data_IF_975545348097
#
_entry.id   IF_975545348097
#
_cell.length_a   1.000
_cell.length_b   1.000
_cell.length_c   1.000
_cell.angle_alpha   90.00
_cell.angle_beta   90.00
_cell.angle_gamma   90.00
#
_symmetry.space_group_name_H-M   'P 1'
#
loop_
_entity.id
_entity.type
_entity.pdbx_description
1 polymer ?
#
# COMPACT_ATOMS: atom_id res chain seq x y z
N UNK A 1 44.83 -30.76 24.73
CA UNK A 1 44.30 -32.10 25.79
C UNK A 1 44.59 -31.43 27.68
N UNK A 2 43.32 -31.47 28.03
CA UNK A 2 43.63 -31.66 29.94
C UNK A 2 44.15 -30.48 30.35
N UNK A 3 43.25 -29.70 30.97
CA UNK A 3 42.79 -29.66 32.57
C UNK A 3 43.93 -29.37 33.52
N UNK A 4 43.71 -29.06 35.00
CA UNK A 4 42.17 -28.82 35.76
C UNK A 4 43.08 -27.35 36.89
N UNK A 5 41.92 -26.45 37.48
CA UNK A 5 40.88 -26.65 38.53
C UNK A 5 41.49 -26.40 39.61
N UNK A 6 41.28 -25.50 40.42
CA UNK A 6 40.91 -25.05 42.12
C UNK A 6 41.74 -24.18 42.96
N UNK A 7 40.63 -23.57 43.40
CA UNK A 7 39.67 -23.03 43.81
C UNK A 7 39.68 -22.02 45.03
N UNK A 8 38.21 -21.08 45.32
CA UNK A 8 38.10 -20.62 46.55
C UNK A 8 39.00 -19.57 47.22
N UNK A 9 37.80 -18.44 47.93
CA UNK A 9 36.97 -18.28 48.54
C UNK A 9 36.55 -17.16 49.32
N UNK A 10 35.46 -16.46 48.67
CA UNK A 10 34.35 -15.56 49.24
C UNK A 10 34.86 -14.86 50.26
N UNK A 11 34.99 -13.56 50.75
CA UNK A 11 33.48 -13.09 52.31
C UNK A 11 33.68 -11.62 51.59
N UNK A 12 32.80 -10.55 51.67
CA UNK A 12 31.41 -10.67 52.17
C UNK A 12 30.35 -9.35 51.77
N UNK A 13 29.55 -9.61 51.44
CA UNK A 13 27.89 -8.32 51.22
C UNK A 13 27.33 -8.39 53.00
N UNK A 14 26.61 -7.67 53.47
CA UNK A 14 25.49 -7.08 52.89
C UNK A 14 25.64 -5.64 53.58
N UNK A 15 24.90 -4.31 53.49
CA UNK A 15 23.78 -4.16 53.56
C UNK A 15 23.01 -2.14 53.43
N UNK A 16 22.15 -1.80 52.56
CA UNK A 16 21.16 -1.51 53.38
C UNK A 16 20.86 -0.01 53.17
N UNK A 17 20.45 0.96 52.73
CA UNK A 17 19.22 1.95 52.77
C UNK A 17 18.35 2.34 51.78
N UNK A 18 17.82 1.93 51.45
CA UNK A 18 16.28 2.52 51.54
C UNK A 18 15.86 3.85 50.55
N UNK A 19 14.46 3.48 49.87
CA UNK A 19 14.37 4.31 48.78
C UNK A 19 13.02 5.78 49.67
N UNK A 20 12.44 6.55 48.92
CA UNK A 20 10.98 5.92 48.64
C UNK A 20 10.95 6.44 47.17
N UNK A 21 9.95 5.48 46.37
CA UNK A 21 8.53 5.38 46.51
C UNK A 21 7.78 6.37 45.54
N UNK A 22 6.88 6.06 44.51
CA UNK A 22 5.79 6.37 44.20
C UNK A 22 5.98 7.65 43.30
N UNK A 23 5.87 7.62 42.26
CA UNK A 23 4.70 8.37 40.96
C UNK A 23 4.38 8.10 39.84
N UNK A 24 3.92 7.22 39.26
CA UNK A 24 3.20 6.88 38.08
C UNK A 24 2.70 8.05 37.01
N UNK A 25 3.27 7.38 35.99
CA UNK A 25 2.99 8.21 34.84
C UNK A 25 2.79 7.28 33.16
N UNK A 26 2.49 5.63 33.62
CA UNK A 26 2.34 5.24 32.56
C UNK A 26 1.50 5.55 31.40
N UNK A 27 1.72 6.58 30.28
CA UNK A 27 1.02 6.74 28.86
C UNK A 27 1.00 5.70 27.85
N UNK A 28 0.33 4.74 28.76
CA UNK A 28 -0.65 3.41 28.06
C UNK A 28 -1.90 4.18 27.66
N UNK A 29 -2.20 4.51 26.26
CA UNK A 29 -3.50 4.76 25.84
C UNK A 29 -3.24 5.25 24.24
N UNK A 30 -2.65 4.35 23.56
CA UNK A 30 -2.98 3.77 21.91
C UNK A 30 -3.42 2.30 21.86
N UNK A 31 -4.78 2.12 22.61
CA UNK A 31 -5.43 0.49 22.31
C UNK A 31 -5.56 0.97 21.01
N UNK A 32 -5.35 0.06 20.01
CA UNK A 32 -5.84 -0.22 18.71
C UNK A 32 -6.95 -1.00 19.38
N UNK A 33 -8.03 -0.11 19.41
CA UNK A 33 -9.66 -1.15 19.61
C UNK A 33 -10.09 -1.82 18.24
N UNK A 34 -8.68 -3.02 17.90
CA UNK A 34 -9.42 -4.11 17.22
C UNK A 34 -10.50 -4.50 17.63
N UNK A 35 -11.84 -3.62 17.42
CA UNK A 35 -13.14 -4.40 17.70
C UNK A 35 -12.72 -5.58 16.68
N UNK A 36 -12.62 -6.69 17.37
CA UNK A 36 -13.54 -7.73 17.22
C UNK A 36 -14.44 -8.25 17.05
N UNK A 37 -15.52 -7.93 16.16
CA UNK A 37 -16.50 -7.74 15.13
C UNK A 37 -16.50 -9.31 15.73
N UNK A 38 -17.38 -9.46 17.05
CA UNK A 38 -17.71 -10.82 17.26
C UNK A 38 -19.10 -11.32 16.35
N UNK A 39 -18.26 -12.18 14.98
CA UNK A 39 -19.16 -12.76 14.35
C UNK A 39 -20.07 -13.60 15.15
N UNK A 40 -21.22 -12.83 15.34
CA UNK A 40 -22.67 -13.31 16.06
C UNK A 40 -22.65 -14.59 15.20
N UNK A 41 -22.42 -15.84 15.64
CA UNK A 41 -22.94 -16.88 15.01
C UNK A 41 -24.30 -16.87 14.63
N UNK A 42 -24.18 -16.92 13.50
CA UNK A 42 -25.99 -16.97 12.11
C UNK A 42 -26.47 -18.09 13.25
N UNK A 43 -27.11 -17.97 14.27
CA UNK A 43 -28.15 -19.20 14.76
C UNK A 43 -28.15 -20.34 12.83
N UNK A 44 -27.97 -21.39 13.87
CA UNK A 44 -28.19 -22.70 12.12
C UNK A 44 -29.49 -22.43 11.54
N UNK A 45 -29.89 -21.48 11.36
CA UNK A 45 -31.57 -21.42 10.59
C UNK A 45 -31.13 -21.49 9.28
N UNK A 46 -30.91 -23.42 8.76
CA UNK A 46 -31.20 -23.86 7.70
C UNK A 46 -32.24 -23.72 6.94
N UNK A 47 -32.04 -23.17 5.65
CA UNK A 47 -33.34 -22.79 4.95
C UNK A 47 -33.94 -24.04 3.83
N UNK A 48 -34.96 -24.89 4.39
CA UNK A 48 -35.50 -25.54 4.18
C UNK A 48 -36.28 -25.64 3.09
N UNK A 49 -37.06 -24.72 2.71
CA UNK A 49 -37.54 -24.49 1.53
C UNK A 49 -37.58 -23.86 0.17
N UNK A 50 -37.84 -23.60 -0.89
CA UNK A 50 -37.48 -22.72 -1.77
C UNK A 50 -37.97 -21.28 -1.55
N UNK A 51 -39.28 -21.23 -0.87
CA UNK A 51 -39.95 -19.94 -0.77
C UNK A 51 -38.98 -19.05 0.36
N UNK A 52 -38.40 -19.47 1.52
CA UNK A 52 -37.47 -18.93 2.13
C UNK A 52 -36.20 -18.79 1.55
N UNK A 53 -35.71 -19.63 0.41
CA UNK A 53 -34.70 -19.61 -0.28
C UNK A 53 -35.04 -17.77 -1.05
N UNK A 54 -35.70 -17.69 -1.60
CA UNK A 54 -36.28 -16.35 -2.42
C UNK A 54 -36.55 -15.64 -1.20
N UNK A 55 -37.22 -15.56 -0.32
CA UNK A 55 -36.89 -14.68 0.58
C UNK A 55 -35.69 -14.26 1.01
N UNK A 56 -35.15 -15.22 1.36
CA UNK A 56 -33.30 -14.49 1.68
C UNK A 56 -32.86 -13.85 0.69
N UNK A 57 -32.93 -14.25 -0.74
CA UNK A 57 -32.52 -13.99 -1.96
C UNK A 57 -32.93 -12.16 -1.75
N UNK A 58 -34.30 -11.86 -1.57
CA UNK A 58 -34.92 -11.11 -2.00
C UNK A 58 -34.37 -9.84 -0.61
N UNK A 59 -33.89 -10.52 0.81
CA UNK A 59 -33.16 -9.58 1.51
C UNK A 59 -31.97 -9.26 1.13
N UNK A 60 -30.39 -10.27 0.65
CA UNK A 60 -29.99 -10.18 0.06
C UNK A 60 -29.48 -9.00 -1.25
N UNK A 61 -30.83 -9.13 -1.82
CA UNK A 61 -30.60 -7.68 -3.03
C UNK A 61 -31.20 -6.23 -2.36
N UNK A 62 -31.85 -6.57 -1.32
CA UNK A 62 -31.94 -5.13 -0.29
C UNK A 62 -31.06 -4.93 0.22
N UNK A 63 -29.88 -5.58 0.83
CA UNK A 63 -28.89 -5.63 1.49
C UNK A 63 -27.87 -4.94 0.66
N UNK A 64 -27.29 -5.19 -0.17
CA UNK A 64 -26.55 -4.91 -1.54
C UNK A 64 -26.81 -3.81 -2.18
N UNK A 65 -28.09 -3.35 -2.32
CA UNK A 65 -28.46 -2.09 -3.18
C UNK A 65 -28.38 -0.90 -2.06
N UNK A 66 -28.66 -1.33 -0.70
CA UNK A 66 -28.61 -0.78 0.18
C UNK A 66 -26.94 -0.19 0.55
N UNK A 67 -25.80 -1.40 0.28
CA UNK A 67 -24.44 -1.64 0.33
C UNK A 67 -23.74 -0.23 -0.58
N UNK A 68 -24.37 -0.62 -1.61
CA UNK A 68 -23.87 0.33 -2.89
C UNK A 68 -23.95 1.60 -2.84
N UNK A 69 -25.54 1.93 -2.13
CA UNK A 69 -25.86 3.69 -1.62
C UNK A 69 -24.78 3.75 -1.02
N UNK A 70 -24.54 3.19 0.25
CA UNK A 70 -23.76 3.80 1.50
C UNK A 70 -22.16 3.84 0.47
N UNK A 71 -21.99 3.14 -0.21
CA UNK A 71 -20.70 3.41 -1.06
C UNK A 71 -20.19 4.22 -1.98
N UNK A 72 -21.74 4.62 -2.54
CA UNK A 72 -21.50 5.71 -4.02
C UNK A 72 -21.42 6.76 -3.10
N UNK A 73 -22.26 7.13 -1.91
CA UNK A 73 -22.25 8.55 -0.70
C UNK A 73 -20.96 9.02 -0.53
N UNK A 74 -20.19 7.49 -0.06
CA UNK A 74 -19.03 7.82 0.29
C UNK A 74 -17.87 7.69 -0.55
N UNK A 75 -17.67 7.04 -1.72
CA UNK A 75 -16.82 7.55 -3.06
C UNK A 75 -17.23 8.95 -3.26
N UNK A 76 -18.31 9.62 -3.45
CA UNK A 76 -18.47 11.22 -3.62
C UNK A 76 -18.37 11.98 -2.98
N UNK A 77 -18.53 11.92 -1.66
CA UNK A 77 -18.00 12.54 -0.47
C UNK A 77 -16.00 12.51 -0.90
N UNK A 78 -15.35 11.14 -1.28
CA UNK A 78 -14.09 11.33 -1.06
C UNK A 78 -13.55 12.19 -1.95
N UNK A 79 -14.58 12.23 -3.35
CA UNK A 79 -14.36 12.68 -4.59
C UNK A 79 -14.23 14.27 -4.52
N UNK A 80 -15.35 14.37 -3.49
CA UNK A 80 -14.96 16.16 -3.21
C UNK A 80 -13.85 17.01 -2.59
N UNK A 81 -14.03 15.64 -1.23
CA UNK A 81 -12.61 16.34 -0.53
C UNK A 81 -11.20 16.08 -1.54
N UNK A 82 -10.95 15.55 -1.78
CA UNK A 82 -9.81 15.21 -2.78
C UNK A 82 -9.78 16.59 -4.08
N UNK A 83 -11.18 16.74 -4.58
CA UNK A 83 -11.04 17.67 -5.67
C UNK A 83 -10.51 18.91 -4.76
N UNK A 84 -11.28 19.01 -3.59
CA UNK A 84 -10.77 20.30 -2.60
C UNK A 84 -9.64 20.49 -2.17
N UNK A 85 -8.71 18.93 -1.82
CA UNK A 85 -7.48 19.06 -1.34
C UNK A 85 -6.43 19.54 -2.18
N UNK A 86 -6.78 19.02 -3.71
CA UNK A 86 -6.17 19.36 -4.75
C UNK A 86 -6.14 20.88 -5.74
N UNK A 87 -7.25 21.78 -5.11
CA UNK A 87 -7.30 22.85 -5.25
C UNK A 87 -5.65 23.54 -4.39
N UNK A 88 -6.56 23.32 -3.09
CA UNK A 88 -5.95 24.11 -2.22
C UNK A 88 -4.15 23.69 -2.27
N UNK A 89 -4.03 22.63 -2.45
CA UNK A 89 -2.51 21.88 -2.60
C UNK A 89 -2.30 23.14 -3.88
N UNK A 90 -2.90 23.24 -5.21
CA UNK A 90 -2.57 23.74 -6.33
C UNK A 90 -2.01 25.35 -6.06
N UNK A 91 -2.93 26.01 -5.00
CA UNK A 91 -2.72 27.28 -4.71
C UNK A 91 -1.34 27.48 -3.85
N UNK A 92 -1.31 26.58 -2.96
CA UNK A 92 0.28 27.04 -2.02
C UNK A 92 1.51 26.77 -3.49
N UNK A 93 1.16 25.65 -4.49
CA UNK A 93 2.04 25.52 -5.38
C UNK A 93 2.80 26.32 -6.55
N UNK A 94 1.13 27.46 -7.17
CA UNK A 94 1.22 28.88 -7.32
C UNK A 94 2.12 29.75 -6.41
N UNK A 95 1.98 29.17 -4.85
CA UNK A 95 2.56 30.98 -4.34
C UNK A 95 4.32 30.25 -4.03
N UNK A 96 4.62 29.14 -4.01
CA UNK A 96 5.80 28.38 -3.87
C UNK A 96 6.71 28.30 -5.09
N UNK A 97 6.15 28.37 -6.55
CA UNK A 97 6.95 28.42 -7.47
C UNK A 97 8.03 29.47 -7.95
N UNK A 98 7.42 30.51 -7.99
CA UNK A 98 7.90 31.95 -7.86
C UNK A 98 8.90 32.24 -6.40
N UNK A 99 9.06 31.98 -5.63
CA UNK A 99 10.27 31.63 -4.19
C UNK A 99 11.31 30.50 -4.63
N UNK A 100 10.93 29.57 -5.20
CA UNK A 100 11.71 28.52 -5.84
C UNK A 100 12.87 29.58 -6.78
N UNK A 101 11.78 29.58 -8.12
CA UNK A 101 12.19 30.62 -9.05
C UNK A 101 13.11 31.83 -9.07
N UNK A 102 12.94 32.44 -8.24
CA UNK A 102 13.43 33.71 -7.28
C UNK A 102 15.32 32.97 -6.66
N UNK A 103 14.80 31.77 -5.52
CA UNK A 103 16.21 31.31 -5.22
C UNK A 103 17.43 30.27 -6.06
N UNK A 104 16.35 29.80 -7.61
CA UNK A 104 16.99 29.64 -8.44
C UNK A 104 18.03 30.44 -9.52
N UNK A 105 17.12 31.60 -9.77
CA UNK A 105 17.80 32.63 -10.36
C UNK A 105 18.91 33.19 -9.45
N UNK A 106 18.92 33.26 -7.81
CA UNK A 106 20.28 33.90 -7.71
C UNK A 106 20.93 33.11 -7.33
N UNK A 107 20.87 31.92 -7.04
CA UNK A 107 22.29 30.67 -7.33
C UNK A 107 22.87 30.65 -8.66
N UNK A 108 21.97 30.87 -9.62
CA UNK A 108 22.40 30.70 -11.03
C UNK A 108 23.51 32.37 -11.53
N UNK A 109 22.97 33.12 -10.67
CA UNK A 109 23.69 34.41 -10.67
C UNK A 109 25.10 34.37 -9.84
N UNK A 110 24.89 33.69 -9.03
CA UNK A 110 26.15 33.93 -8.11
C UNK A 110 27.27 32.55 -8.23
N UNK A 111 27.26 31.83 -8.95
CA UNK A 111 27.82 30.61 -8.82
C UNK A 111 29.38 30.83 -7.89
N UNK A 112 29.84 31.66 -8.02
CA UNK A 112 31.40 32.08 -7.35
C UNK A 112 30.75 31.51 -5.60
N UNK A 113 29.76 31.75 -5.35
CA UNK A 113 29.57 31.89 -3.37
C UNK A 113 29.58 30.33 -3.77
N UNK A 114 29.61 29.22 -4.56
CA UNK A 114 29.00 27.58 -3.87
C UNK A 114 29.99 27.20 -4.61
N UNK A 115 31.43 27.71 -4.77
CA UNK A 115 32.39 26.49 -5.23
C UNK A 115 32.80 26.33 -4.20
N UNK A 116 32.67 26.62 -2.64
CA UNK A 116 33.22 25.87 -1.61
C UNK A 116 32.70 26.79 -0.66
N UNK A 117 32.00 26.59 0.43
CA UNK A 117 30.98 24.50 0.10
C UNK A 117 29.81 25.18 -0.76
N UNK A 118 29.81 23.79 -1.57
CA UNK A 118 29.00 23.69 -2.72
C UNK A 118 27.45 24.32 -2.70
N UNK A 119 27.36 23.92 -1.20
CA UNK A 119 25.68 24.34 -0.28
C UNK A 119 25.93 25.06 0.93
N UNK A 120 25.25 26.39 1.16
CA UNK A 120 25.13 26.90 2.36
C UNK A 120 23.70 26.20 3.10
N UNK A 121 24.30 25.86 4.35
CA UNK A 121 23.51 25.95 5.69
C UNK A 121 22.96 27.04 6.55
N UNK A 122 21.41 26.96 6.75
CA UNK A 122 20.60 27.79 7.46
C UNK A 122 19.66 27.05 8.14
N UNK A 123 18.98 28.06 9.26
CA UNK A 123 18.59 27.22 10.36
C UNK A 123 16.63 26.49 9.31
N UNK A 124 16.88 27.26 8.22
CA UNK A 124 15.20 26.81 7.60
C UNK A 124 16.29 25.76 6.69
N UNK A 125 16.79 24.89 6.23
CA UNK A 125 17.26 24.14 5.18
C UNK A 125 18.40 24.51 4.44
N UNK A 126 18.98 23.78 3.05
CA UNK A 126 20.33 24.28 2.64
C UNK A 126 19.68 24.47 1.36
N UNK A 127 20.83 25.29 0.51
CA UNK A 127 21.01 25.64 -0.83
C UNK A 127 21.87 25.83 -1.12
N UNK A 128 22.38 25.66 -2.68
CA UNK A 128 23.41 25.60 -3.81
C UNK A 128 23.13 25.22 -4.63
N UNK A 129 24.86 24.12 -4.80
CA UNK A 129 25.12 23.60 -6.24
C UNK A 129 24.55 22.09 -5.96
N UNK A 130 24.36 21.44 -6.71
CA UNK A 130 24.45 19.89 -7.08
C UNK A 130 24.81 19.36 -8.52
N UNK A 131 25.56 18.31 -8.29
CA UNK A 131 25.83 17.73 -9.76
C UNK A 131 24.95 16.57 -9.95
N UNK A 132 24.23 17.12 -11.22
CA UNK A 132 23.11 15.97 -11.04
C UNK A 132 23.78 14.99 -12.70
N UNK A 133 23.53 13.47 -12.84
CA UNK A 133 23.63 13.17 -14.20
C UNK A 133 22.46 12.49 -14.30
N UNK A 134 22.00 13.36 -15.19
CA UNK A 134 20.52 13.01 -15.96
C UNK A 134 21.27 11.73 -17.51
N UNK A 135 20.48 10.68 -17.66
CA UNK A 135 20.62 9.85 -18.47
C UNK A 135 19.42 10.26 -19.25
N UNK A 136 19.70 10.82 -20.60
CA UNK A 136 18.62 11.06 -21.62
C UNK A 136 18.16 9.95 -23.32
N UNK A 137 17.16 8.87 -22.78
CA UNK A 137 17.14 8.72 -23.90
C UNK A 137 16.54 8.64 -24.84
N UNK A 138 17.11 8.82 -25.97
CA UNK A 138 16.39 9.71 -26.84
C UNK A 138 15.32 8.84 -27.61
N UNK A 139 15.74 7.37 -27.78
CA UNK A 139 14.98 6.43 -28.65
C UNK A 139 15.15 5.34 -28.08
N UNK A 140 13.71 4.84 -27.34
CA UNK A 140 14.04 3.31 -26.36
C UNK A 140 13.98 2.34 -27.82
N UNK A 141 13.20 2.39 -28.66
CA UNK A 141 13.16 0.89 -29.37
C UNK A 141 14.56 0.70 -29.46
N UNK A 142 15.39 1.91 -30.41
CA UNK A 142 16.90 1.45 -31.10
C UNK A 142 17.53 0.79 -29.76
N UNK A 143 17.70 1.23 -28.73
CA UNK A 143 18.64 1.35 -27.88
C UNK A 143 18.23 -0.28 -27.28
N UNK A 144 17.14 -0.27 -27.21
CA UNK A 144 16.77 -1.93 -26.74
C UNK A 144 17.10 -3.53 -27.96
N UNK A 145 16.83 -2.58 -28.91
CA UNK A 145 17.34 -3.39 -30.33
C UNK A 145 19.04 -3.59 -30.38
N UNK A 146 19.74 -2.41 -30.35
CA UNK A 146 21.10 -2.37 -29.97
C UNK A 146 21.76 -3.37 -28.51
N UNK A 147 21.07 -3.00 -27.24
CA UNK A 147 21.31 -3.84 -25.92
C UNK A 147 20.89 -5.16 -25.98
N UNK A 148 19.50 -5.77 -27.20
CA UNK A 148 19.88 -7.11 -27.64
C UNK A 148 20.94 -7.61 -28.14
N UNK A 149 21.01 -6.72 -29.45
CA UNK A 149 22.08 -7.55 -30.33
C UNK A 149 23.32 -7.37 -29.73
N UNK A 150 24.05 -6.61 -28.95
CA UNK A 150 25.40 -6.76 -27.84
C UNK A 150 25.19 -7.79 -26.56
N UNK A 151 23.70 -8.11 -26.39
CA UNK A 151 23.38 -9.47 -25.03
C UNK A 151 23.47 -8.72 -23.95
N UNK A 152 23.75 -7.36 -24.16
CA UNK A 152 23.39 -6.28 -22.76
C UNK A 152 22.06 -6.89 -22.09
N UNK A 153 21.87 -7.94 -21.84
CA UNK A 153 20.70 -8.49 -21.03
C UNK A 153 20.47 -7.43 -19.34
N UNK A 154 21.20 -7.35 -19.20
CA UNK A 154 20.97 -6.87 -17.23
C UNK A 154 20.27 -5.53 -17.84
N UNK A 155 20.28 -4.71 -18.97
CA UNK A 155 19.87 -3.53 -19.06
C UNK A 155 18.38 -3.52 -19.60
N UNK A 156 17.87 -4.86 -19.43
CA UNK A 156 16.37 -4.88 -20.33
C UNK A 156 15.41 -5.73 -19.25
N UNK A 157 14.88 -5.26 -18.77
CA UNK A 157 13.52 -5.61 -17.94
C UNK A 157 12.73 -6.70 -18.33
N UNK A 158 13.15 -7.79 -18.81
CA UNK A 158 11.99 -8.90 -19.03
C UNK A 158 11.21 -9.59 -18.27
N UNK A 159 9.41 -9.36 -18.39
CA UNK A 159 8.95 -10.05 -17.70
C UNK A 159 8.31 -10.89 -18.30
N UNK A 160 8.59 -12.69 -17.89
CA UNK A 160 7.77 -13.48 -18.12
C UNK A 160 6.68 -13.87 -17.06
N UNK A 161 5.27 -13.91 -17.83
CA UNK A 161 4.04 -14.66 -17.16
C UNK A 161 3.60 -15.51 -18.17
N UNK A 162 3.14 -16.68 -17.42
CA UNK A 162 2.49 -17.82 -18.09
C UNK A 162 0.98 -17.25 -18.55
N UNK A 163 0.31 -17.30 -19.64
CA UNK A 163 -0.66 -16.83 -20.33
C UNK A 163 -2.01 -17.91 -19.62
N UNK A 164 -2.63 -18.08 -18.46
CA UNK A 164 -3.19 -18.63 -18.30
C UNK A 164 -4.52 -18.93 -18.94
N UNK A 165 -5.62 -18.33 -20.02
CA UNK A 165 -6.32 -18.42 -20.75
C UNK A 165 -5.77 -19.59 -21.93
N UNK A 166 -4.08 -19.54 -22.12
CA UNK A 166 -3.93 -20.64 -23.12
C UNK A 166 -3.20 -21.53 -22.42
N UNK A 167 -3.00 -21.69 -21.23
CA UNK A 167 -2.63 -23.03 -20.34
C UNK A 167 -3.90 -23.41 -20.25
N UNK A 168 -5.16 -23.12 -20.13
CA UNK A 168 -6.69 -23.82 -20.10
C UNK A 168 -7.08 -24.58 -21.20
N UNK A 169 -6.64 -23.47 -22.29
CA UNK A 169 -7.30 -24.23 -24.02
C UNK A 169 -6.18 -26.11 -23.42
N UNK A 170 -4.94 -25.63 -23.46
CA UNK A 170 -4.25 -26.68 -23.62
C UNK A 170 -4.57 -27.82 -22.70
N UNK A 171 -4.63 -27.49 -20.83
CA UNK A 171 -5.26 -28.78 -20.66
C UNK A 171 -6.90 -29.06 -21.00
N UNK A 172 -7.66 -28.43 -21.21
CA UNK A 172 -9.04 -28.77 -22.12
C UNK A 172 -9.10 -29.71 -23.16
N UNK A 173 -7.77 -29.75 -23.82
CA UNK A 173 -7.12 -29.78 -25.28
C UNK A 173 -6.61 -31.48 -24.80
N UNK A 174 -6.98 -31.67 -22.93
CA UNK A 174 -6.15 -33.26 -22.50
C UNK A 174 -4.39 -33.49 -22.78
N UNK A 175 -3.94 -32.02 -23.03
CA UNK A 175 -2.99 -31.89 -22.88
C UNK A 175 -2.31 -31.93 -21.60
N UNK A 176 -0.94 -32.53 -21.43
CA UNK A 176 -0.92 -32.65 -19.94
C UNK A 176 0.69 -30.82 -19.87
N UNK A 177 0.00 -30.36 -18.40
CA UNK A 177 1.10 -28.98 -18.89
C UNK A 177 1.73 -28.77 -17.43
N UNK A 178 3.07 -29.35 -17.25
CA UNK A 178 4.06 -29.33 -16.16
C UNK A 178 3.05 -28.04 -15.15
N UNK A 179 3.12 -27.93 -13.75
CA UNK A 179 2.54 -27.40 -12.41
C UNK A 179 1.04 -26.68 -12.68
N UNK A 180 0.20 -27.39 -13.22
CA UNK A 180 -0.93 -26.94 -13.80
C UNK A 180 -1.61 -28.11 -13.70
N UNK A 181 -3.17 -27.99 -12.75
CA UNK A 181 -4.44 -28.55 -12.98
C UNK A 181 -5.47 -28.34 -13.14
N UNK A 182 -6.37 -28.36 -14.15
CA UNK A 182 -8.38 -28.15 -14.17
C UNK A 182 -8.85 -28.89 -13.14
N UNK A 183 -9.41 -28.29 -12.25
CA UNK A 183 -10.16 -28.77 -10.85
C UNK A 183 -11.67 -28.28 -11.60
N UNK A 184 -12.16 -29.22 -12.01
CA UNK A 184 -13.98 -29.13 -12.24
C UNK A 184 -14.90 -29.31 -11.63
N UNK A 185 -15.45 -28.63 -10.97
CA UNK A 185 -16.54 -28.99 -10.20
C UNK A 185 -17.97 -27.65 -9.79
N UNK A 186 -18.60 -28.28 -9.93
CA UNK A 186 -20.19 -27.56 -9.95
C UNK A 186 -19.96 -26.89 -7.99
N UNK A 187 -19.97 -24.97 -8.37
CA UNK A 187 -19.64 -23.55 -7.15
C UNK A 187 -20.82 -23.52 -7.25
N UNK A 188 -21.52 -23.15 -5.80
CA UNK A 188 -22.45 -22.21 -5.42
C UNK A 188 -22.63 -20.93 -5.65
N UNK A 189 -23.97 -20.02 -6.66
CA UNK A 189 -23.39 -18.92 -7.09
C UNK A 189 -24.90 -18.44 -6.97
N UNK A 190 -24.41 -17.11 -5.95
CA UNK A 190 -25.83 -16.22 -5.96
C UNK A 190 -25.05 -14.77 -6.76
N UNK A 191 -26.55 -14.51 -7.03
CA UNK A 191 -26.18 -13.33 -8.54
C UNK A 191 -27.39 -12.27 -7.83
N UNK A 192 -27.35 -11.48 -6.79
CA UNK A 192 -28.38 -10.32 -6.94
C UNK A 192 -28.61 -9.29 -8.27
N UNK A 193 -29.96 -8.95 -7.98
CA UNK A 193 -30.17 -8.44 -9.52
C UNK A 193 -29.13 -6.99 -9.35
N UNK A 194 -28.70 -6.85 -10.50
CA UNK A 194 -27.77 -5.93 -11.34
C UNK A 194 -28.15 -4.26 -11.04
N UNK A 195 -29.48 -4.36 -11.52
CA UNK A 195 -30.70 -3.19 -11.89
C UNK A 195 -31.07 -2.53 -10.70
N UNK A 196 -31.14 -3.55 -9.46
CA UNK A 196 -31.78 -2.88 -8.31
C UNK A 196 -30.91 -2.34 -7.78
N UNK A 197 -29.79 -2.61 -7.94
CA UNK A 197 -27.84 -2.22 -7.79
C UNK A 197 -27.80 -1.13 -8.20
N UNK A 198 -27.97 -1.34 -9.34
CA UNK A 198 -27.87 0.36 -10.14
C UNK A 198 -28.47 1.40 -9.67
N UNK A 199 -29.55 1.50 -9.99
CA UNK A 199 -30.62 2.49 -9.45
C UNK A 199 -30.52 3.08 -8.29
N UNK A 200 -30.07 2.40 -7.02
CA UNK A 200 -29.86 2.42 -5.96
C UNK A 200 -28.67 3.00 -5.67
N UNK A 201 -27.87 3.48 -6.75
CA UNK A 201 -26.34 4.50 -6.78
C UNK A 201 -26.61 5.73 -7.14
N UNK A 202 -28.08 5.75 -7.87
CA UNK A 202 -28.51 6.91 -8.86
C UNK A 202 -29.28 8.17 -8.54
N UNK A 203 -29.91 7.78 -6.91
CA UNK A 203 -31.25 8.67 -6.10
C UNK A 203 -30.10 9.68 -5.65
N UNK A 204 -29.01 9.98 -5.40
CA UNK A 204 -28.68 10.81 -4.84
C UNK A 204 -27.59 12.37 -5.49
#
# INVERSE_FOLDING_TARGET
>A
MHCRKHCGGRTGKPEDRSGPADARGHCRTGGAVRRKGSMKRIDDQRIATAEEADQVMAQINTREARKAKITAVAESKIATIKSQLVKDLARYDEDLQPLYERMKTFINANPGLFQRPKKRKTPAGEYGLQAATELIISNEEDLIAWLKKEELTDCIKVTEAPIKKEVTKLLKNKQQVPGCTLKTGDTAVIKPDPDTIRYAKEID
#
